data_IF_956501708746
#
_entry.id   IF_956501708746
#
_cell.length_a   1.000
_cell.length_b   1.000
_cell.length_c   1.000
_cell.angle_alpha   90.00
_cell.angle_beta   90.00
_cell.angle_gamma   90.00
#
_symmetry.space_group_name_H-M   'P 1'
#
loop_
_entity.id
_entity.type
_entity.pdbx_description
1 polymer ?
#
# COMPACT_ATOMS: atom_id res chain seq x y z
N UNK A 1 8.70 24.48 11.36
CA UNK A 1 8.72 24.97 9.72
C UNK A 1 8.93 24.20 9.25
N UNK A 2 7.38 23.71 9.04
CA UNK A 2 7.57 22.41 8.01
C UNK A 2 7.77 22.43 6.49
N UNK A 3 8.52 21.77 6.12
CA UNK A 3 9.08 21.59 4.79
C UNK A 3 7.71 21.38 3.66
N UNK A 4 7.63 22.03 2.82
CA UNK A 4 6.50 21.83 1.89
C UNK A 4 7.22 20.79 0.49
N UNK A 5 6.59 19.62 0.62
CA UNK A 5 6.87 18.96 -0.19
C UNK A 5 6.33 19.09 -1.58
N UNK A 6 7.50 19.36 -2.18
CA UNK A 6 7.44 19.80 -4.22
C UNK A 6 6.68 18.82 -5.00
N UNK A 7 6.51 19.08 -6.33
CA UNK A 7 5.25 18.23 -6.76
C UNK A 7 7.24 16.54 -7.11
N UNK A 8 7.57 17.10 -7.65
CA UNK A 8 8.79 16.47 -7.61
C UNK A 8 8.83 15.15 -6.43
N UNK A 9 8.88 15.85 -5.05
CA UNK A 9 9.31 15.17 -3.80
C UNK A 9 7.78 13.77 -3.91
N UNK A 10 6.85 14.23 -4.14
CA UNK A 10 5.45 13.68 -4.41
C UNK A 10 5.80 12.53 -5.03
N UNK A 11 5.65 12.57 -6.05
CA UNK A 11 6.44 11.49 -7.05
C UNK A 11 7.25 10.94 -6.92
N UNK A 12 8.36 11.14 -6.77
CA UNK A 12 9.47 10.09 -6.05
C UNK A 12 9.21 9.22 -4.93
N UNK A 13 8.37 9.73 -4.05
CA UNK A 13 7.73 9.15 -2.78
C UNK A 13 6.80 7.74 -3.64
N UNK A 14 5.94 8.51 -4.14
CA UNK A 14 5.09 7.38 -5.15
C UNK A 14 6.02 6.01 -5.88
N UNK A 15 6.47 6.99 -6.39
CA UNK A 15 7.79 5.76 -7.40
C UNK A 15 8.35 5.00 -6.06
N UNK A 16 8.88 5.25 -5.20
CA UNK A 16 9.22 4.89 -4.54
C UNK A 16 7.96 3.58 -4.05
N UNK A 17 7.17 3.27 -3.23
CA UNK A 17 6.07 2.67 -3.19
C UNK A 17 5.98 2.15 -3.60
N UNK A 18 5.39 2.74 -4.74
CA UNK A 18 5.45 1.45 -6.40
C UNK A 18 6.61 0.14 -6.38
N UNK A 19 7.66 0.87 -6.38
CA UNK A 19 8.72 0.11 -6.66
C UNK A 19 9.12 -0.93 -5.57
N UNK A 20 8.85 -0.58 -4.48
CA UNK A 20 8.65 -1.49 -3.07
C UNK A 20 7.50 -2.71 -3.18
N UNK A 21 6.87 -2.42 -3.59
CA UNK A 21 5.47 -3.57 -3.90
C UNK A 21 5.46 -3.80 -4.65
N UNK A 22 6.04 -3.33 -6.06
CA UNK A 22 6.41 -4.08 -7.33
C UNK A 22 7.47 -5.22 -6.67
N UNK A 23 8.18 -4.76 -6.55
CA UNK A 23 9.37 -6.08 -6.33
C UNK A 23 8.75 -6.98 -5.32
N UNK A 24 8.35 -6.73 -4.39
CA UNK A 24 8.34 -7.85 -3.09
C UNK A 24 6.83 -8.38 -3.66
N UNK A 25 6.17 -8.57 -4.21
CA UNK A 25 4.82 -8.88 -5.10
C UNK A 25 5.29 -9.69 -5.83
N UNK A 26 6.03 -9.46 -6.98
CA UNK A 26 6.56 -10.07 -7.90
C UNK A 26 7.77 -11.27 -6.99
N UNK A 27 8.43 -10.49 -6.14
CA UNK A 27 9.12 -11.69 -6.04
C UNK A 27 8.72 -13.21 -5.00
N UNK A 28 7.85 -12.72 -4.14
CA UNK A 28 6.29 -13.37 -3.24
C UNK A 28 6.28 -14.52 -4.40
N UNK A 29 5.54 -14.47 -5.40
CA UNK A 29 5.71 -15.45 -6.76
C UNK A 29 6.70 -16.35 -6.85
N UNK A 30 8.23 -16.43 -6.46
CA UNK A 30 9.32 -17.15 -6.81
C UNK A 30 9.34 -17.72 -5.54
N UNK A 31 9.02 -17.22 -4.57
CA UNK A 31 9.82 -17.23 -2.94
C UNK A 31 9.19 -17.46 -2.20
N UNK A 32 8.12 -18.49 -2.16
CA UNK A 32 7.18 -18.97 -1.10
C UNK A 32 7.60 -19.47 -0.18
N UNK A 33 7.55 -18.72 1.43
CA UNK A 33 7.97 -19.76 2.17
C UNK A 33 7.60 -20.90 3.34
N UNK A 34 8.89 -21.77 3.41
CA UNK A 34 8.31 -22.70 3.61
C UNK A 34 7.60 -23.50 4.76
N UNK A 35 6.49 -22.75 4.91
CA UNK A 35 5.18 -22.90 6.04
C UNK A 35 4.08 -22.83 5.69
N UNK A 36 4.02 -22.35 3.96
CA UNK A 36 2.65 -22.55 3.18
C UNK A 36 2.29 -23.47 2.68
N UNK A 37 2.01 -24.75 3.73
CA UNK A 37 1.32 -25.68 3.16
C UNK A 37 -0.11 -25.23 1.97
N UNK A 38 -0.17 -26.74 1.22
CA UNK A 38 -1.08 -26.32 -0.13
C UNK A 38 -2.88 -26.77 0.49
N UNK A 39 -3.20 -25.89 0.52
CA UNK A 39 -4.83 -26.01 1.41
C UNK A 39 -4.66 -25.53 2.78
N UNK A 40 -3.69 -24.57 3.09
CA UNK A 40 -3.92 -24.41 4.36
C UNK A 40 -3.93 -22.69 3.97
N UNK A 41 -4.48 -21.70 5.00
CA UNK A 41 -4.52 -20.19 4.72
C UNK A 41 -5.15 -19.45 3.32
N UNK A 42 -6.54 -20.13 3.32
CA UNK A 42 -7.02 -20.03 1.88
C UNK A 42 -8.44 -18.30 1.64
N UNK A 43 -7.72 -17.12 0.90
CA UNK A 43 -8.59 -16.74 0.89
C UNK A 43 -9.61 -16.74 -0.22
N UNK A 44 -11.47 -17.60 0.06
CA UNK A 44 -11.94 -18.52 -0.80
C UNK A 44 -10.64 -19.80 -1.93
N UNK A 45 -10.92 -19.76 -2.60
CA UNK A 45 -10.20 -20.68 -3.90
C UNK A 45 -8.56 -20.46 -4.16
N UNK A 46 -8.05 -18.66 -3.49
CA UNK A 46 -6.99 -18.81 -3.43
C UNK A 46 -6.48 -18.62 -2.26
N UNK A 47 -5.24 -19.06 -2.49
CA UNK A 47 -4.10 -19.25 -1.32
C UNK A 47 -3.81 -17.37 -0.86
N UNK A 48 -3.93 -17.38 0.30
CA UNK A 48 -3.72 -16.00 0.98
C UNK A 48 -2.36 -15.01 0.71
N UNK A 49 -1.55 -16.29 0.53
CA UNK A 49 -0.35 -15.62 -0.01
C UNK A 49 0.09 -14.98 -1.42
N UNK A 50 -0.69 -15.71 -1.70
CA UNK A 50 -0.93 -15.54 -3.12
C UNK A 50 -1.51 -14.15 -3.71
N UNK A 51 -2.81 -13.88 -2.85
CA UNK A 51 -3.49 -13.10 -2.68
C UNK A 51 -2.63 -11.45 -2.41
N UNK A 52 -1.89 -11.52 -1.05
CA UNK A 52 -1.34 -10.39 -1.11
C UNK A 52 -0.27 -10.10 -1.87
N UNK A 53 0.58 -11.09 -2.43
CA UNK A 53 1.61 -11.40 -3.56
C UNK A 53 0.55 -9.88 -4.97
N UNK A 54 -0.50 -10.99 -5.20
CA UNK A 54 -1.31 -10.15 -5.99
C UNK A 54 -1.43 -8.36 -5.67
N UNK A 55 -1.77 -8.25 -4.42
CA UNK A 55 -2.50 -6.94 -4.31
C UNK A 55 -1.07 -6.47 -4.10
N UNK A 56 0.36 -6.53 -3.57
CA UNK A 56 1.48 -5.92 -3.67
C UNK A 56 1.75 -5.91 -5.44
N UNK A 57 1.77 -6.68 -6.23
CA UNK A 57 2.00 -6.47 -7.24
C UNK A 57 1.23 -5.25 -8.36
N UNK A 58 -0.17 -5.74 -8.17
CA UNK A 58 -1.40 -4.40 -8.62
C UNK A 58 -0.68 -3.37 -7.85
N UNK A 59 -0.70 -2.99 -6.92
CA UNK A 59 -0.32 -1.69 -6.06
C UNK A 59 0.98 -1.22 -6.51
N UNK A 60 2.00 -1.87 -6.95
CA UNK A 60 3.21 -1.11 -7.48
C UNK A 60 2.59 -0.91 -9.22
N UNK A 61 2.16 -1.91 -9.60
CA UNK A 61 1.73 -1.49 -11.35
C UNK A 61 1.22 -0.44 -11.34
N UNK A 62 -0.24 -0.02 -10.48
CA UNK A 62 -1.02 1.42 -10.38
C UNK A 62 -0.31 2.42 -10.06
N UNK A 63 0.83 1.73 -8.92
CA UNK A 63 1.92 3.03 -9.06
C UNK A 63 2.41 3.45 -9.62
N UNK A 64 2.92 2.99 -10.49
CA UNK A 64 4.10 3.29 -11.44
C UNK A 64 2.56 3.85 -12.38
N UNK A 65 1.36 3.87 -12.78
CA UNK A 65 1.09 4.80 -13.73
C UNK A 65 0.76 6.08 -13.02
N UNK A 66 0.42 6.12 -11.66
CA UNK A 66 0.58 7.25 -11.04
C UNK A 66 1.49 8.23 -11.15
N UNK A 67 2.73 7.28 -11.08
CA UNK A 67 4.31 8.66 -11.59
C UNK A 67 3.90 8.80 -12.87
N UNK A 68 3.31 8.22 -14.15
CA UNK A 68 3.54 8.64 -15.64
C UNK A 68 2.00 9.40 -14.97
N UNK A 69 0.92 9.71 -14.72
CA UNK A 69 -0.15 10.19 -14.79
C UNK A 69 -0.22 10.94 -13.19
N UNK A 70 0.18 12.10 -12.94
CA UNK A 70 0.16 13.24 -11.88
C UNK A 70 -1.01 12.98 -11.40
N UNK A 71 -1.80 13.43 -12.63
CA UNK A 71 -3.27 13.61 -11.89
C UNK A 71 -3.81 12.05 -11.17
N UNK A 72 -3.65 11.49 -10.98
CA UNK A 72 -3.92 9.86 -10.65
C UNK A 72 -3.22 9.85 -8.44
N UNK A 73 -2.54 10.78 -9.00
CA UNK A 73 -1.10 10.44 -7.48
C UNK A 73 -2.23 10.28 -6.17
N UNK A 74 -2.97 10.94 -6.36
CA UNK A 74 -4.10 11.50 -5.41
C UNK A 74 -5.15 10.60 -4.80
N UNK A 75 -5.76 10.16 -6.08
CA UNK A 75 -6.80 8.58 -6.06
C UNK A 75 -5.60 7.19 -5.13
N UNK A 76 -4.77 7.33 -5.63
CA UNK A 76 -4.04 6.09 -6.14
C UNK A 76 -3.10 6.08 -3.99
N UNK A 77 -2.90 7.45 -3.73
CA UNK A 77 -2.84 7.68 -2.51
C UNK A 77 -3.60 7.18 -1.15
N UNK A 78 -4.79 7.65 -2.02
CA UNK A 78 -6.19 6.88 -1.10
C UNK A 78 -6.00 5.63 -0.81
N UNK A 79 -6.37 5.40 -2.24
CA UNK A 79 -6.68 3.72 -2.36
C UNK A 79 -5.62 2.73 -1.72
N UNK A 80 -4.20 3.13 -1.56
CA UNK A 80 -3.30 2.41 -1.02
C UNK A 80 -3.32 2.49 0.43
N UNK A 81 -3.83 3.94 1.13
CA UNK A 81 -4.03 4.09 2.36
C UNK A 81 -5.28 3.26 2.54
N UNK A 82 -6.16 3.54 2.43
CA UNK A 82 -7.51 2.22 3.29
C UNK A 82 -6.78 1.16 2.52
N UNK A 83 -6.20 0.61 1.75
CA UNK A 83 -5.84 -1.08 1.88
C UNK A 83 -4.85 -1.78 2.87
N UNK A 84 -4.14 -1.20 2.82
CA UNK A 84 -3.06 -1.08 3.86
C UNK A 84 -3.54 -0.47 4.84
N UNK A 85 -4.35 0.17 5.27
CA UNK A 85 -5.14 0.58 7.02
C UNK A 85 -5.66 -0.92 7.42
N UNK A 86 -6.28 -1.68 6.19
CA UNK A 86 -7.39 -2.59 6.70
C UNK A 86 -6.31 -3.58 7.03
N UNK A 87 -5.20 -4.03 5.70
CA UNK A 87 -4.92 -5.06 6.18
C UNK A 87 -3.58 -5.15 7.65
N UNK A 88 -3.72 -3.71 7.79
CA UNK A 88 -2.79 -3.62 8.77
C UNK A 88 -4.15 -4.19 10.12
N UNK A 89 -4.87 -3.37 10.26
CA UNK A 89 -5.45 -3.48 11.54
C UNK A 89 -6.69 -5.00 11.33
N UNK A 90 -6.36 -5.80 10.01
CA UNK A 90 -6.34 -7.28 10.20
C UNK A 90 -5.88 -7.71 10.95
N UNK A 91 -4.76 -7.65 10.77
CA UNK A 91 -3.13 -8.64 11.10
C UNK A 91 -2.84 -8.00 12.71
N UNK A 92 -3.45 -6.97 13.20
CA UNK A 92 -3.08 -6.66 14.10
C UNK A 92 -4.19 -7.48 15.34
N UNK A 93 -5.86 -7.20 14.87
CA UNK A 93 -6.88 -7.77 15.71
C UNK A 93 -6.42 -9.47 15.54
N UNK A 94 -6.23 -9.91 14.36
CA UNK A 94 -6.17 -11.43 14.28
C UNK A 94 -4.77 -11.69 15.08
N UNK A 95 -3.37 -11.00 15.52
CA UNK A 95 -2.57 -11.37 16.48
C UNK A 95 -3.16 -11.05 17.46
N UNK A 96 -4.43 -10.49 17.73
CA UNK A 96 -4.64 -10.07 19.05
C UNK A 96 -5.78 -11.23 19.98
N UNK A 97 -6.27 -11.77 18.98
CA UNK A 97 -7.86 -12.22 18.92
C UNK A 97 -7.15 -14.02 18.77
N UNK A 98 -5.83 -14.35 18.55
CA UNK A 98 -6.09 -15.92 18.17
C UNK A 98 -6.45 -16.51 17.39
N UNK A 99 -7.66 -16.28 16.86
CA UNK A 99 -8.29 -17.15 16.08
C UNK A 99 -8.49 -16.36 14.20
N UNK A 100 -7.57 -15.53 14.26
CA UNK A 100 -7.97 -15.07 12.73
C UNK A 100 -6.28 -14.95 12.37
N UNK A 101 -5.05 -16.00 13.28
CA UNK A 101 -3.74 -15.86 12.89
C UNK A 101 -3.53 -15.95 11.65
N UNK A 102 -3.84 -16.85 11.13
CA UNK A 102 -3.90 -18.18 9.87
C UNK A 102 -4.60 -17.90 8.47
N UNK A 103 -5.53 -17.08 8.89
CA UNK A 103 -6.43 -17.26 7.68
C UNK A 103 -5.76 -16.47 6.41
N UNK A 104 -5.17 -15.18 6.58
CA UNK A 104 -4.69 -14.52 5.53
C UNK A 104 -3.03 -14.49 5.38
N UNK A 105 -2.62 -15.40 6.43
CA UNK A 105 -1.25 -15.87 6.19
C UNK A 105 -0.37 -14.35 6.68
N UNK A 106 -0.53 -13.93 7.73
CA UNK A 106 0.23 -12.32 7.67
C UNK A 106 0.75 -12.85 9.35
N UNK A 107 2.34 -11.74 8.96
CA UNK A 107 3.41 -11.77 10.09
C UNK A 107 3.68 -10.60 10.46
N UNK A 108 4.06 -10.48 11.36
CA UNK A 108 4.64 -9.02 11.99
C UNK A 108 5.34 -8.60 11.28
N UNK A 109 6.63 -8.97 10.24
CA UNK A 109 7.13 -7.87 9.27
C UNK A 109 5.78 -7.08 7.81
N UNK A 110 4.96 -8.49 8.08
CA UNK A 110 4.18 -7.64 7.05
C UNK A 110 3.09 -6.34 7.49
N UNK A 111 2.84 -6.67 8.93
CA UNK A 111 1.77 -5.93 9.79
C UNK A 111 2.65 -4.36 9.81
N UNK A 112 3.95 -4.71 9.83
CA UNK A 112 4.63 -3.15 9.83
C UNK A 112 5.06 -2.80 8.62
N UNK A 113 5.30 -3.25 7.59
CA UNK A 113 5.17 -3.07 6.11
C UNK A 113 3.92 -2.47 5.69
N UNK A 114 2.98 -3.04 6.17
CA UNK A 114 1.12 -2.42 5.52
C UNK A 114 1.19 -1.04 6.45
N UNK A 115 1.92 -0.94 8.23
CA UNK A 115 1.27 0.04 8.53
C UNK A 115 2.36 1.36 8.00
N UNK A 116 3.44 1.28 7.74
CA UNK A 116 4.39 1.95 7.21
C UNK A 116 3.89 2.53 5.94
N UNK A 117 3.79 1.69 4.54
CA UNK A 117 2.67 2.10 3.81
C UNK A 117 1.84 2.77 3.67
N UNK A 118 -0.05 2.78 4.82
CA UNK A 118 -0.37 3.61 4.96
C UNK A 118 -0.48 4.86 4.86
N UNK A 119 0.70 4.50 6.57
CA UNK A 119 1.00 5.97 6.48
C UNK A 119 1.55 6.57 5.66
N UNK A 120 2.29 6.33 5.16
CA UNK A 120 3.15 7.08 3.90
C UNK A 120 2.58 7.76 2.89
N UNK A 121 1.55 6.56 2.18
CA UNK A 121 0.31 7.23 1.39
C UNK A 121 -0.95 8.30 1.75
N UNK A 122 -1.03 8.11 3.24
CA UNK A 122 -2.05 9.23 4.14
C UNK A 122 -1.00 10.91 4.22
N UNK A 123 0.29 10.38 3.95
CA UNK A 123 0.68 11.62 4.23
C UNK A 123 0.61 12.27 2.56
N UNK A 124 0.98 11.58 1.96
CA UNK A 124 0.98 12.08 0.39
C UNK A 124 -0.06 12.72 0.09
N UNK A 125 -0.94 11.41 0.33
CA UNK A 125 -2.68 12.14 0.03
C UNK A 125 -2.84 13.48 0.54
N UNK A 126 -2.56 13.75 1.85
CA UNK A 126 -2.94 14.74 2.37
C UNK A 126 -2.32 15.77 2.05
N UNK A 127 -0.83 15.77 1.57
CA UNK A 127 -0.08 17.23 0.93
C UNK A 127 -0.88 17.19 -0.48
N UNK A 128 -0.99 16.33 -1.14
CA UNK A 128 -1.61 16.40 -2.70
C UNK A 128 -3.06 17.17 -2.14
N UNK A 129 -3.62 16.81 -2.29
CA UNK A 129 -5.29 17.77 -1.33
C UNK A 129 -4.68 19.49 -1.19
N UNK A 130 -3.95 19.60 0.04
CA UNK A 130 -3.65 20.99 0.09
C UNK A 130 -2.55 21.41 -0.63
N UNK A 131 -2.09 20.98 -1.54
CA UNK A 131 -1.67 21.84 -2.89
C UNK A 131 -2.95 21.99 -4.12
N UNK A 132 -3.62 21.19 -3.98
CA UNK A 132 -4.47 21.40 -5.13
C UNK A 132 -5.86 22.45 -4.85
N UNK A 133 -5.39 22.92 -3.13
CA UNK A 133 -6.49 23.78 -2.99
C UNK A 133 -5.48 25.17 -2.64
N UNK A 134 -4.18 25.05 -2.56
CA UNK A 134 -3.70 26.67 -2.86
C UNK A 134 -3.73 27.10 -4.11
N UNK A 135 -3.56 26.58 -4.73
CA UNK A 135 -3.83 26.20 -6.78
C UNK A 135 -4.95 27.15 -6.87
N UNK A 136 -6.25 26.50 -6.05
CA UNK A 136 -7.29 27.12 -6.83
C UNK A 136 -7.49 28.42 -6.38
N UNK A 137 -7.07 29.03 -5.26
CA UNK A 137 -7.24 30.07 -4.58
C UNK A 137 -6.15 31.25 -4.92
N UNK A 138 -5.33 30.78 -5.45
CA UNK A 138 -4.31 32.08 -5.90
C UNK A 138 -5.00 32.42 -7.74
N UNK A 139 -5.89 31.49 -7.96
CA UNK A 139 -6.81 32.51 -9.74
C UNK A 139 -8.02 32.66 -8.78
N UNK A 140 -7.60 34.40 -8.90
CA UNK A 140 -9.25 35.27 -8.49
C UNK A 140 -10.16 35.21 -9.89
N UNK A 141 -11.30 34.92 -9.49
CA UNK A 141 -12.47 35.20 -10.21
C UNK A 141 -12.39 36.46 -11.34
#
# INVERSE_FOLDING_TARGET
MGKSMTLSSLRVTVLVLALVHLAIGVLGFFFMPENNQTGENTVWIFSATGILDLLRTATGVIGLVAVLRPALISLYTWFVFVAFAGLTGFGVLSAATTSAGDAVNLNWADNVLHALTSLTALVVAIFTIQRTRRTSNAVPE
#
